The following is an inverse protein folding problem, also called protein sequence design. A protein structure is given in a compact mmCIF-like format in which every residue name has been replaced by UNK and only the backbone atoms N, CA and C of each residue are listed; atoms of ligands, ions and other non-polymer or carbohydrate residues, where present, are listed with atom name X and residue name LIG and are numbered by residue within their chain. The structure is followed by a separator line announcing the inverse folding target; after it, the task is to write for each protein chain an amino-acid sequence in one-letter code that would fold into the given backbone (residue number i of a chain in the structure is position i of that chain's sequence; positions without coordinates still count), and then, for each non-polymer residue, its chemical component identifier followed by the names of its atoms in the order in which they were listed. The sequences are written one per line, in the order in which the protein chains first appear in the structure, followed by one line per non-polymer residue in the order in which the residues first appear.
data_IF_754288714307
#
_entry.id   IF_754288714307
#
_cell.length_a   1.000
_cell.length_b   1.000
_cell.length_c   1.000
_cell.angle_alpha   90.00
_cell.angle_beta   90.00
_cell.angle_gamma   90.00
#
_symmetry.space_group_name_H-M   'P 1'
#
loop_
_entity.id
_entity.type
_entity.pdbx_description
1 polymer ?
#
# COMPACT_ATOMS: atom_id res chain seq x y z
N UNK A 1 -38.08 -20.68 21.95
CA UNK A 1 -38.80 -19.37 21.58
C UNK A 1 -37.88 -18.38 22.08
N UNK A 2 -37.65 -17.22 20.82
CA UNK A 2 -36.79 -16.19 21.77
C UNK A 2 -36.50 -15.97 20.17
N UNK A 3 -37.02 -15.22 19.30
CA UNK A 3 -36.57 -14.04 18.22
C UNK A 3 -35.63 -12.81 18.17
N UNK A 4 -35.43 -12.25 17.41
CA UNK A 4 -35.26 -10.68 17.22
C UNK A 4 -33.52 -10.59 17.91
N UNK A 5 -32.88 -9.36 17.68
CA UNK A 5 -33.08 -8.78 16.97
C UNK A 5 -31.84 -7.91 15.81
N UNK A 6 -31.90 -7.69 14.15
CA UNK A 6 -30.82 -7.83 13.20
C UNK A 6 -30.36 -6.22 14.11
N UNK A 7 -29.35 -5.46 13.88
CA UNK A 7 -28.29 -4.23 13.79
C UNK A 7 -27.94 -4.35 12.69
N UNK A 8 -28.55 -3.95 11.52
CA UNK A 8 -27.41 -2.84 10.86
C UNK A 8 -26.26 -2.07 11.79
N UNK A 9 -24.93 -2.28 11.77
CA UNK A 9 -24.43 -1.35 12.14
C UNK A 9 -22.96 -0.52 10.84
N UNK A 10 -23.79 0.86 10.40
CA UNK A 10 -22.98 1.10 9.27
C UNK A 10 -21.46 0.84 9.08
N UNK A 11 -21.26 0.92 7.70
CA UNK A 11 -19.17 1.17 8.04
C UNK A 11 -19.18 2.77 8.18
N UNK A 12 -19.10 3.06 9.37
CA UNK A 12 -18.73 3.86 9.52
C UNK A 12 -16.95 4.21 9.03
N UNK A 13 -17.10 5.14 7.96
CA UNK A 13 -15.43 5.46 7.43
C UNK A 13 -15.39 6.64 8.23
N UNK A 14 -14.65 6.31 9.93
CA UNK A 14 -14.43 7.43 10.41
C UNK A 14 -13.50 8.35 9.59
N UNK A 15 -13.84 9.36 9.24
CA UNK A 15 -13.38 10.66 8.71
C UNK A 15 -11.72 10.38 8.92
N UNK A 16 -10.46 10.19 8.11
CA UNK A 16 -9.42 9.99 8.81
C UNK A 16 -8.89 11.79 8.80
N UNK A 17 -8.86 12.19 10.11
CA UNK A 17 -8.53 13.24 10.14
C UNK A 17 -6.96 13.75 10.29
N UNK A 18 -7.40 14.32 9.15
CA UNK A 18 -6.32 15.14 8.36
C UNK A 18 -5.16 15.80 9.43
N UNK A 19 -3.58 15.26 9.20
CA UNK A 19 -3.15 16.35 9.80
C UNK A 19 -3.05 17.52 9.54
N UNK A 20 -3.61 18.48 10.31
CA UNK A 20 -3.18 20.08 10.12
C UNK A 20 -1.48 20.32 9.61
N UNK A 21 -1.24 20.71 8.31
CA UNK A 21 0.04 21.47 8.51
C UNK A 21 0.76 21.87 6.90
N UNK A 22 -0.11 21.13 6.07
CA UNK A 22 0.26 21.80 4.82
C UNK A 22 -0.83 22.00 3.75
N UNK A 23 -1.19 23.33 4.06
CA UNK A 23 -2.46 24.02 2.98
C UNK A 23 -2.16 23.23 1.55
N UNK A 24 -3.59 22.67 0.83
CA UNK A 24 -3.82 22.61 -0.15
C UNK A 24 -3.19 23.51 -1.50
N UNK A 25 -2.43 22.87 -2.33
CA UNK A 25 -1.87 23.91 -3.43
C UNK A 25 -2.85 24.49 -4.42
N UNK A 26 -2.26 25.55 -4.99
CA UNK A 26 -3.08 26.14 -6.17
C UNK A 26 -3.51 24.60 -7.26
N UNK A 27 -4.69 24.78 -8.09
CA UNK A 27 -5.20 23.72 -8.71
C UNK A 27 -4.43 22.87 -9.91
N UNK A 28 -3.55 23.97 -10.15
CA UNK A 28 -2.85 23.54 -11.13
C UNK A 28 -1.84 22.51 -10.93
N UNK A 29 -1.28 22.59 -9.45
CA UNK A 29 -0.19 21.72 -9.14
C UNK A 29 -0.54 20.92 -8.18
N UNK A 30 -2.04 20.75 -7.88
CA UNK A 30 -2.83 19.78 -7.20
C UNK A 30 -3.30 18.65 -8.10
N UNK A 31 -3.26 18.81 -9.95
CA UNK A 31 -3.88 18.18 -10.86
C UNK A 31 -2.59 17.14 -11.29
N UNK A 32 -1.44 18.39 -11.11
CA UNK A 32 0.34 17.50 -11.26
C UNK A 32 0.56 16.68 -10.09
N UNK A 33 0.69 17.26 -9.34
CA UNK A 33 0.47 16.24 -8.14
C UNK A 33 -0.55 14.75 -8.19
N UNK A 34 -1.11 14.72 -8.21
CA UNK A 34 -3.31 14.39 -8.20
C UNK A 34 -2.36 12.74 -9.33
N UNK A 35 -1.92 13.27 -10.59
CA UNK A 35 -1.58 12.76 -12.08
C UNK A 35 -0.44 11.66 -11.60
N UNK A 36 0.62 12.15 -10.96
CA UNK A 36 1.88 11.35 -10.44
C UNK A 36 1.09 10.40 -9.74
N UNK A 37 0.27 10.78 -8.48
CA UNK A 37 -0.21 9.37 -7.41
C UNK A 37 -0.86 8.47 -8.32
N UNK A 38 -2.11 8.65 -9.12
CA UNK A 38 -2.51 8.09 -10.41
C UNK A 38 -1.82 6.86 -11.08
N UNK A 39 -0.65 7.73 -11.31
CA UNK A 39 0.64 6.95 -12.39
C UNK A 39 0.90 5.65 -11.56
N UNK A 40 1.36 6.08 -10.19
CA UNK A 40 2.03 4.93 -9.27
C UNK A 40 1.08 3.61 -9.08
N UNK A 41 -0.23 3.98 -9.16
CA UNK A 41 -0.81 2.85 -8.33
C UNK A 41 -1.74 1.25 -9.92
N UNK A 42 -0.99 1.89 -10.93
CA UNK A 42 -1.31 0.59 -11.46
C UNK A 42 -2.68 0.71 -12.52
N UNK A 43 -3.79 1.84 -12.22
CA UNK A 43 -4.82 1.51 -12.29
C UNK A 43 -5.75 1.00 -13.76
N UNK A 44 -6.34 0.32 -14.11
CA UNK A 44 -7.40 0.53 -15.18
C UNK A 44 -7.85 1.65 -15.76
N UNK A 45 -7.75 2.29 -16.82
CA UNK A 45 -8.22 3.39 -17.57
C UNK A 45 -9.35 4.12 -17.15
N UNK A 46 -10.33 3.20 -16.82
CA UNK A 46 -11.95 3.49 -16.64
C UNK A 46 -11.89 3.79 -15.04
N UNK A 47 -11.20 3.27 -13.95
CA UNK A 47 -10.65 3.70 -13.09
C UNK A 47 -10.54 5.15 -12.30
N UNK A 48 -8.89 5.16 -13.55
CA UNK A 48 -8.18 6.46 -13.19
C UNK A 48 -9.31 7.33 -13.77
N UNK A 49 -10.33 7.00 -15.07
CA UNK A 49 -10.70 8.59 -15.49
C UNK A 49 -11.92 8.74 -14.39
N UNK A 50 -12.60 7.94 -13.32
CA UNK A 50 -13.82 7.88 -12.26
C UNK A 50 -12.92 8.88 -11.34
N UNK A 51 -10.96 8.44 -11.13
CA UNK A 51 -10.90 9.63 -9.65
C UNK A 51 -10.43 10.56 -10.68
N UNK A 52 -10.26 10.95 -11.44
CA UNK A 52 -9.98 12.15 -11.95
C UNK A 52 -11.08 12.92 -12.05
N UNK A 53 -12.30 12.70 -11.85
CA UNK A 53 -13.43 13.87 -11.27
C UNK A 53 -13.37 13.70 -10.16
N UNK A 54 -12.87 13.62 -9.27
CA UNK A 54 -12.85 13.98 -7.82
C UNK A 54 -12.41 15.35 -7.67
N UNK A 55 -13.35 15.65 -6.59
CA UNK A 55 -13.03 17.39 -6.23
C UNK A 55 -11.76 17.70 -5.69
N UNK A 56 -11.37 18.79 -5.08
CA UNK A 56 -10.18 19.17 -4.97
C UNK A 56 -9.54 18.92 -3.74
N UNK A 57 -10.92 18.82 -2.94
CA UNK A 57 -10.52 17.95 -1.24
C UNK A 57 -10.41 16.96 -1.22
N UNK A 58 -10.75 15.43 -2.17
CA UNK A 58 -10.82 14.13 -1.89
C UNK A 58 -9.14 14.33 -2.69
N UNK A 59 -8.56 15.10 -3.87
CA UNK A 59 -8.09 14.79 -4.40
C UNK A 59 -6.83 15.06 -3.74
N UNK A 60 -6.56 16.42 -2.91
CA UNK A 60 -5.75 16.64 -2.01
C UNK A 60 -5.94 15.15 -1.06
N UNK A 61 -6.57 14.69 -0.62
CA UNK A 61 -6.65 13.86 1.33
C UNK A 61 -5.76 12.22 0.44
N UNK A 62 -6.42 12.20 -0.66
CA UNK A 62 -5.42 10.98 -1.58
C UNK A 62 -3.76 11.56 -1.85
N UNK A 63 -3.62 12.26 -2.27
CA UNK A 63 -2.09 13.34 -2.45
C UNK A 63 -1.69 12.79 -0.32
N UNK A 64 -1.78 13.03 0.32
CA UNK A 64 -1.52 13.58 1.61
C UNK A 64 -1.15 12.25 2.34
N UNK A 65 -2.29 11.10 1.82
CA UNK A 65 -2.42 9.28 2.27
C UNK A 65 -1.47 9.39 1.76
N UNK A 66 -0.67 9.60 0.56
CA UNK A 66 0.18 8.54 -0.60
C UNK A 66 1.36 9.26 -0.01
N UNK A 67 1.80 10.16 0.40
CA UNK A 67 3.16 11.42 0.51
C UNK A 67 3.43 10.42 1.87
N UNK A 68 2.06 10.20 3.08
CA UNK A 68 3.02 9.23 4.50
C UNK A 68 2.62 7.93 4.37
N UNK A 69 2.37 7.23 3.20
CA UNK A 69 2.85 5.87 2.97
C UNK A 69 3.91 5.30 3.03
N UNK A 70 4.25 4.33 3.67
CA UNK A 70 5.67 4.35 3.86
C UNK A 70 5.67 2.49 3.14
N UNK A 71 6.97 2.03 2.39
CA UNK A 71 6.84 0.83 2.48
C UNK A 71 7.70 0.17 3.20
N UNK A 72 7.08 -1.06 3.91
CA UNK A 72 7.66 -1.41 4.87
C UNK A 72 9.08 -1.98 4.93
N UNK A 73 9.55 -2.77 4.14
CA UNK A 73 11.15 -3.04 3.33
C UNK A 73 11.53 -3.07 2.07
N UNK A 74 12.16 -2.01 1.69
CA UNK A 74 12.84 -2.53 0.10
C UNK A 74 13.37 -3.31 -0.34
N UNK A 75 13.16 -3.43 -1.86
CA UNK A 75 13.30 -5.04 -2.34
C UNK A 75 14.42 -5.57 -2.40
N UNK A 76 15.97 -4.60 -1.94
CA UNK A 76 16.65 -5.60 -1.79
C UNK A 76 17.00 -6.39 -0.51
N UNK A 77 15.80 -6.34 0.35
CA UNK A 77 15.84 -6.86 1.88
C UNK A 77 15.56 -8.08 1.44
N UNK A 78 13.99 -8.31 0.35
CA UNK A 78 13.99 -9.40 0.07
C UNK A 78 15.00 -10.78 -0.99
N UNK A 79 15.40 -9.89 -1.75
CA UNK A 79 16.16 -10.73 -2.69
C UNK A 79 17.32 -11.01 -2.06
N UNK A 80 17.93 -10.14 -0.64
CA UNK A 80 19.15 -10.99 0.05
C UNK A 80 18.47 -12.18 0.69
N UNK A 81 17.05 -12.44 1.35
CA UNK A 81 16.63 -13.53 2.58
C UNK A 81 16.73 -14.53 1.15
N UNK A 82 16.38 -14.66 0.07
CA UNK A 82 15.81 -15.25 -1.13
C UNK A 82 17.47 -16.16 -1.49
N UNK A 83 18.35 -15.20 -1.85
CA UNK A 83 19.44 -15.58 -1.93
C UNK A 83 20.34 -16.45 -1.03
N UNK A 84 19.89 -16.39 0.31
CA UNK A 84 20.21 -16.50 1.57
C UNK A 84 19.68 -17.98 1.89
N UNK A 85 18.48 -17.84 1.08
CA UNK A 85 17.87 -19.58 1.15
C UNK A 85 18.56 -20.84 -0.12
N UNK A 86 19.14 -20.21 -0.87
CA UNK A 86 19.74 -20.61 -1.96
C UNK A 86 21.27 -20.84 -2.08
N UNK A 87 21.79 -20.40 -1.36
CA UNK A 87 23.30 -20.85 -1.01
C UNK A 87 23.33 -22.13 -0.44
N UNK A 88 24.37 -22.69 -1.66
CA UNK A 88 24.83 -23.97 -1.69
C UNK A 88 26.35 -24.29 -0.48
N UNK A 89 26.47 -23.07 -0.14
CA UNK A 89 27.37 -22.90 0.68
C UNK A 89 27.45 -22.95 2.16
N UNK A 90 26.33 -22.88 2.26
CA UNK A 90 25.73 -23.32 3.59
C UNK A 90 25.78 -24.30 4.46
N UNK A 91 26.20 -24.41 5.63
CA UNK A 91 25.71 -25.63 6.38
C UNK A 91 24.30 -26.50 6.26
N UNK A 92 23.64 -27.49 6.56
CA UNK A 92 22.82 -27.78 6.80
C UNK A 92 21.82 -26.95 7.81
N UNK A 93 22.48 -26.95 8.78
CA UNK A 93 21.99 -26.66 10.64
C UNK A 93 22.21 -25.06 10.33
N UNK A 94 22.78 -24.23 9.52
CA UNK A 94 22.62 -22.71 9.01
C UNK A 94 21.17 -22.67 8.11
N UNK A 95 21.20 -23.55 6.89
CA UNK A 95 19.86 -23.66 5.92
C UNK A 95 18.32 -23.69 6.84
N UNK A 96 18.46 -24.88 7.41
CA UNK A 96 18.10 -25.10 8.18
C UNK A 96 16.48 -23.58 8.97
N UNK A 97 18.04 -23.13 9.93
CA UNK A 97 17.61 -22.02 10.42
C UNK A 97 16.85 -20.77 9.50
N UNK A 98 18.02 -20.69 8.32
CA UNK A 98 17.66 -19.48 7.65
C UNK A 98 15.79 -19.75 7.14
N UNK A 99 15.31 -20.88 6.48
CA UNK A 99 14.60 -21.27 5.62
C UNK A 99 13.19 -21.52 7.11
N UNK A 100 13.81 -21.32 7.88
CA UNK A 100 12.33 -21.34 9.18
C UNK A 100 11.20 -20.43 9.05
N UNK A 101 11.55 -19.13 8.57
CA UNK A 101 10.96 -17.59 8.13
C UNK A 101 10.33 -17.45 6.67
N UNK A 102 10.50 -18.93 5.86
CA UNK A 102 10.41 -18.67 4.66
C UNK A 102 9.28 -17.75 3.91
N UNK A 103 8.11 -18.95 4.37
CA UNK A 103 6.95 -19.02 4.17
C UNK A 103 6.48 -17.37 4.48
N UNK A 104 6.27 -16.83 5.60
CA UNK A 104 6.31 -15.67 6.24
C UNK A 104 6.57 -14.58 4.76
N UNK A 105 8.25 -14.60 5.14
CA UNK A 105 8.87 -13.96 3.63
C UNK A 105 8.34 -13.64 2.63
N UNK A 106 8.11 -15.07 2.00
CA UNK A 106 7.38 -15.29 0.69
C UNK A 106 6.18 -14.16 0.66
N UNK A 107 5.04 -14.30 1.86
CA UNK A 107 4.03 -13.67 2.09
C UNK A 107 4.05 -12.32 1.94
N UNK A 108 4.96 -12.07 2.74
CA UNK A 108 5.48 -10.54 2.82
C UNK A 108 6.10 -9.92 1.71
N UNK A 109 6.40 -10.83 1.09
CA UNK A 109 7.23 -10.13 -0.56
C UNK A 109 6.04 -10.14 -1.76
N UNK A 110 5.25 -11.50 -2.05
CA UNK A 110 4.09 -11.06 -2.06
C UNK A 110 3.01 -9.95 -2.20
N UNK A 111 2.76 -9.34 -1.24
CA UNK A 111 2.16 -8.61 -0.64
C UNK A 111 2.48 -7.17 -1.17
N UNK A 112 4.13 -6.83 -0.82
CA UNK A 112 4.65 -6.09 -1.15
C UNK A 112 4.68 -5.83 -2.80
N UNK A 113 4.71 -6.44 -3.91
CA UNK A 113 4.99 -6.60 -4.80
C UNK A 113 3.43 -6.45 -5.64
N UNK A 114 2.36 -6.66 -4.87
CA UNK A 114 0.50 -6.56 -5.39
C UNK A 114 0.45 -5.08 -4.94
N UNK A 115 0.60 -4.66 -3.69
CA UNK A 115 0.07 -3.64 -3.24
C UNK A 115 0.69 -2.04 -3.07
N UNK A 116 2.18 -2.46 -3.09
CA UNK A 116 2.86 -0.87 -3.53
C UNK A 116 3.00 -0.17 -5.09
N UNK A 117 3.55 1.15 -5.07
CA UNK A 117 3.26 1.60 -5.94
C UNK A 117 4.25 0.89 -6.86
N UNK A 118 4.38 1.34 -8.00
CA UNK A 118 4.79 0.90 -9.61
C UNK A 118 6.38 1.83 -9.33
N UNK A 119 6.86 1.60 -9.50
CA UNK A 119 8.30 2.29 -9.71
C UNK A 119 9.44 1.75 -9.37
#
# INVERSE_FOLDING_TARGET
MGNIESVDGQSEMKHHIMPLKVPMPDPTELEEKFAIVLNSMNLPPDKARLLRQYDNEKKWDLICDQERFQVKNPPHTYIQKLRGYLDPGVTRKKFRRRVQESTKVLRELEISLRTNHIG
#
